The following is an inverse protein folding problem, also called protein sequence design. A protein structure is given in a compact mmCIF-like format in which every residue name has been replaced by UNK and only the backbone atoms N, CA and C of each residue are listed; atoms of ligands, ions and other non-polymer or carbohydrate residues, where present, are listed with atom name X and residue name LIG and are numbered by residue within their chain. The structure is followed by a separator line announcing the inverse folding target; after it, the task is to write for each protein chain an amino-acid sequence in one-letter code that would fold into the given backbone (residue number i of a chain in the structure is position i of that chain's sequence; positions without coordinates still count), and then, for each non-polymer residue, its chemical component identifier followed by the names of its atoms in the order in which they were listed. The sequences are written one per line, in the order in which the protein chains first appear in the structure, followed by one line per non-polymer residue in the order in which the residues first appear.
data_IF_763727034479
#
_entry.id   IF_763727034479
#
_cell.length_a   1.000
_cell.length_b   1.000
_cell.length_c   1.000
_cell.angle_alpha   90.00
_cell.angle_beta   90.00
_cell.angle_gamma   90.00
#
_symmetry.space_group_name_H-M   'P 1'
#
loop_
_entity.id
_entity.type
_entity.pdbx_description
1 polymer ?
#
# COMPACT_ATOMS: atom_id res chain seq x y z
N UNK A 1 15.77 -23.14 -12.98
CA UNK A 1 14.41 -23.61 -13.51
C UNK A 1 13.63 -22.97 -12.77
N UNK A 2 13.10 -21.55 -12.45
CA UNK A 2 12.40 -20.83 -11.47
C UNK A 2 10.82 -21.37 -11.56
N UNK A 3 10.18 -21.57 -10.79
CA UNK A 3 9.03 -22.08 -10.66
C UNK A 3 8.66 -21.01 -10.15
N UNK A 4 6.98 -20.12 -10.68
CA UNK A 4 6.34 -19.41 -10.05
C UNK A 4 4.83 -19.62 -9.77
N UNK A 5 4.58 -19.92 -8.26
CA UNK A 5 2.82 -20.52 -7.89
C UNK A 5 2.12 -18.58 -8.07
N UNK A 6 0.73 -18.93 -8.04
CA UNK A 6 -0.03 -17.80 -8.18
C UNK A 6 -1.23 -18.04 -6.83
N UNK A 7 -1.17 -17.47 -6.13
CA UNK A 7 -1.79 -17.16 -4.95
C UNK A 7 -3.49 -16.99 -5.84
N UNK A 8 -4.61 -17.77 -5.50
CA UNK A 8 -5.44 -17.87 -6.25
C UNK A 8 -6.80 -17.22 -5.26
N UNK A 9 -6.52 -17.37 -4.27
CA UNK A 9 -7.68 -16.65 -3.14
C UNK A 9 -6.91 -16.24 -2.04
N UNK A 10 -7.56 -14.70 -1.43
CA UNK A 10 -7.13 -14.43 -0.20
C UNK A 10 -8.64 -14.08 0.48
N UNK A 11 -8.08 -14.71 2.02
CA UNK A 11 -9.75 -14.23 2.81
C UNK A 11 -9.24 -13.84 3.68
N UNK A 12 -8.50 -12.93 3.92
CA UNK A 12 -7.43 -12.52 4.93
C UNK A 12 -6.48 -11.83 4.69
N UNK A 13 -5.82 -10.49 4.53
CA UNK A 13 -4.58 -10.02 4.22
C UNK A 13 -4.26 -9.06 5.57
N UNK A 14 -3.10 -8.84 5.94
CA UNK A 14 -2.32 -8.64 7.19
C UNK A 14 -0.80 -8.45 6.84
N UNK A 15 -0.27 -7.23 6.33
CA UNK A 15 0.57 -6.76 6.88
C UNK A 15 1.07 -5.94 8.26
N UNK A 16 2.39 -6.73 8.88
CA UNK A 16 2.63 -6.14 10.09
C UNK A 16 3.79 -5.88 9.90
N UNK A 17 4.47 -4.14 10.39
CA UNK A 17 6.18 -4.29 9.95
C UNK A 17 6.14 -3.13 11.56
N UNK A 18 7.57 -3.26 11.83
CA UNK A 18 8.00 -2.21 12.73
C UNK A 18 9.72 -1.77 12.02
N UNK A 19 10.03 -0.38 12.03
CA UNK A 19 10.97 -0.10 11.99
C UNK A 19 11.91 0.91 13.16
N UNK A 20 13.21 0.91 13.13
CA UNK A 20 13.65 1.19 14.25
C UNK A 20 15.28 2.33 13.68
N UNK A 21 14.88 3.78 13.37
CA UNK A 21 15.61 4.35 12.89
C UNK A 21 16.08 6.10 13.40
N UNK A 22 16.69 6.40 13.79
CA UNK A 22 16.91 8.01 13.88
C UNK A 22 16.97 8.49 13.18
N UNK A 23 15.67 9.07 13.27
CA UNK A 23 15.35 9.63 11.91
C UNK A 23 15.53 11.37 12.20
N UNK A 24 16.15 12.02 11.10
CA UNK A 24 16.35 13.85 11.78
C UNK A 24 15.01 13.99 12.26
N UNK A 25 15.09 15.31 13.25
CA UNK A 25 14.02 16.14 13.49
C UNK A 25 13.34 16.60 11.81
N UNK A 26 11.95 16.50 11.62
CA UNK A 26 11.63 16.29 10.69
C UNK A 26 10.04 16.30 10.75
N UNK A 27 9.10 16.48 10.21
CA UNK A 27 7.27 15.70 9.75
C UNK A 27 7.84 14.54 8.81
N UNK A 28 7.73 13.48 8.84
CA UNK A 28 7.64 12.31 7.73
C UNK A 28 6.46 11.44 7.33
N UNK A 29 5.96 11.40 6.34
CA UNK A 29 4.74 10.71 5.69
C UNK A 29 5.37 9.47 5.54
N UNK A 30 4.18 8.60 6.24
CA UNK A 30 4.13 7.51 5.92
C UNK A 30 3.24 6.58 4.72
N UNK A 31 3.68 5.74 4.07
CA UNK A 31 2.95 5.63 2.46
C UNK A 31 3.14 3.84 2.41
N UNK A 32 2.19 3.30 1.82
CA UNK A 32 2.69 2.49 1.05
C UNK A 32 2.32 1.81 -0.54
N UNK A 33 3.41 1.48 -0.95
CA UNK A 33 3.28 0.70 -2.41
C UNK A 33 2.95 0.00 -2.67
N UNK A 34 1.55 0.03 -3.37
CA UNK A 34 0.79 -1.10 -3.77
C UNK A 34 0.37 -0.94 -5.13
N UNK A 35 -0.04 -2.05 -5.76
CA UNK A 35 -0.61 -2.66 -7.30
C UNK A 35 -1.29 -3.37 -7.53
N UNK A 36 -2.31 -2.78 -8.20
CA UNK A 36 -3.43 -3.74 -8.22
C UNK A 36 -3.60 -3.93 -9.97
N UNK A 37 -3.80 -5.38 -9.81
CA UNK A 37 -3.59 -5.94 -11.51
C UNK A 37 -2.14 -7.05 -11.47
N UNK A 38 -2.14 -7.08 -12.97
CA UNK A 38 -1.38 -8.85 -13.43
C UNK A 38 -0.20 -7.97 -13.84
N UNK A 39 1.52 -8.25 -13.33
CA UNK A 39 2.29 -7.73 -14.20
C UNK A 39 2.46 -8.61 -15.49
N UNK A 40 2.03 -8.66 -16.34
CA UNK A 40 2.34 -9.48 -17.38
C UNK A 40 3.12 -8.61 -18.37
N UNK A 41 4.66 -8.92 -18.16
CA UNK A 41 5.73 -8.22 -19.27
C UNK A 41 5.21 -9.63 -20.70
N UNK A 42 4.38 -9.47 -21.73
CA UNK A 42 5.14 -9.98 -22.45
C UNK A 42 5.40 -9.52 -23.64
N UNK A 43 6.79 -9.57 -23.81
CA UNK A 43 7.69 -8.99 -25.43
C UNK A 43 7.18 -7.44 -25.42
N UNK A 44 7.31 -6.73 -24.27
CA UNK A 44 7.85 -5.21 -25.08
C UNK A 44 6.42 -4.41 -24.79
N UNK A 45 5.35 -5.31 -24.81
CA UNK A 45 3.69 -4.30 -24.30
C UNK A 45 3.48 -5.19 -23.05
N UNK A 46 3.42 -4.14 -21.95
CA UNK A 46 2.72 -4.81 -20.67
C UNK A 46 0.60 -4.76 -20.90
N UNK A 47 0.77 -6.12 -20.85
CA UNK A 47 -1.30 -6.61 -21.06
C UNK A 47 -1.74 -6.58 -19.64
N UNK A 48 -2.11 -5.60 -19.01
CA UNK A 48 -2.65 -6.05 -17.63
C UNK A 48 -4.01 -7.26 -18.39
N UNK A 49 -4.01 -8.19 -18.09
CA UNK A 49 -4.82 -9.07 -17.31
C UNK A 49 -5.75 -8.77 -15.67
N UNK A 50 -6.95 -7.75 -16.08
CA UNK A 50 -7.80 -7.49 -15.20
C UNK A 50 -8.50 -8.50 -14.45
N UNK A 51 -9.06 -9.74 -15.26
CA UNK A 51 -9.85 -11.01 -15.16
C UNK A 51 -9.96 -11.25 -13.53
N UNK A 52 -8.74 -11.36 -13.21
CA UNK A 52 -8.45 -11.60 -11.37
C UNK A 52 -8.42 -10.57 -10.46
N UNK A 53 -8.51 -9.47 -10.65
CA UNK A 53 -8.65 -8.16 -9.34
C UNK A 53 -9.99 -8.03 -9.36
N UNK A 54 -10.86 -8.53 -7.90
CA UNK A 54 -12.09 -8.30 -8.15
C UNK A 54 -12.19 -8.34 -6.51
N UNK A 55 -12.72 -7.49 -5.99
CA UNK A 55 -13.71 -7.32 -4.60
C UNK A 55 -12.36 -6.47 -3.39
N UNK A 56 -11.47 -5.71 -4.07
CA UNK A 56 -11.31 -4.35 -3.38
C UNK A 56 -11.51 -3.35 -2.98
N UNK A 57 -12.87 -3.34 -3.59
CA UNK A 57 -13.95 -2.73 -3.39
C UNK A 57 -14.86 -2.21 -2.26
N UNK A 58 -14.88 -3.63 -2.03
CA UNK A 58 -16.51 -3.88 -0.88
C UNK A 58 -16.10 -3.71 -0.23
N UNK A 59 -15.24 -4.04 0.46
CA UNK A 59 -14.47 -3.58 2.05
C UNK A 59 -13.54 -2.59 2.00
N UNK A 60 -13.09 -1.91 3.32
CA UNK A 60 -11.70 -0.65 3.01
C UNK A 60 -10.82 -1.38 3.62
N UNK A 61 -9.75 -1.09 3.12
CA UNK A 61 -8.11 -1.68 3.82
C UNK A 61 -7.88 -0.48 5.04
N UNK A 62 -7.63 -1.38 6.18
CA UNK A 62 -7.14 -0.30 7.54
C UNK A 62 -5.92 -0.10 7.22
N UNK A 63 -4.90 0.88 6.84
CA UNK A 63 -4.13 1.45 6.91
C UNK A 63 -3.61 1.94 8.20
N UNK A 64 -2.80 1.56 9.11
CA UNK A 64 -2.58 2.40 10.40
C UNK A 64 -0.69 2.40 10.62
N UNK A 65 -0.64 3.76 11.41
CA UNK A 65 0.66 3.88 12.12
C UNK A 65 1.13 4.32 13.03
N UNK A 66 1.72 3.53 13.94
CA UNK A 66 2.21 4.32 15.14
C UNK A 66 3.23 4.41 15.81
N UNK A 67 3.86 5.52 16.73
CA UNK A 67 5.60 5.73 16.93
C UNK A 67 5.50 5.50 18.36
N UNK A 68 6.76 5.37 18.58
CA UNK A 68 7.25 5.52 20.40
C UNK A 68 6.83 6.28 21.21
N UNK A 69 6.71 7.86 20.66
CA UNK A 69 6.22 8.48 21.54
C UNK A 69 4.82 9.12 21.51
N UNK A 70 3.89 7.94 20.97
CA UNK A 70 2.53 8.14 20.80
C UNK A 70 1.77 8.66 19.65
N UNK A 71 1.88 9.24 18.65
CA UNK A 71 1.75 9.35 17.80
C UNK A 71 1.19 7.89 16.82
N UNK A 72 -0.51 8.46 16.16
CA UNK A 72 -1.51 7.38 15.41
C UNK A 72 -1.64 8.41 14.29
N UNK A 73 -1.39 7.25 13.30
CA UNK A 73 -2.38 7.79 12.48
C UNK A 73 -3.20 6.64 11.49
N UNK A 74 -4.50 6.92 11.23
CA UNK A 74 -5.08 5.44 10.45
C UNK A 74 -5.66 6.23 9.62
N UNK A 75 -6.11 5.40 8.54
CA UNK A 75 -6.72 5.44 6.99
C UNK A 75 -7.67 4.43 6.81
N UNK A 76 -8.89 4.32 6.42
CA UNK A 76 -9.67 3.24 5.88
C UNK A 76 -10.07 3.97 4.40
N UNK A 77 -9.49 2.87 3.18
CA UNK A 77 -9.82 3.25 2.28
C UNK A 77 -10.33 2.17 0.72
N UNK A 78 -11.05 2.07 -0.27
CA UNK A 78 -11.12 1.14 -0.59
C UNK A 78 -10.10 0.80 -1.72
N UNK A 79 -9.17 0.32 -2.53
CA UNK A 79 -7.78 0.08 -2.88
C UNK A 79 -8.13 -0.04 -4.65
N UNK A 80 -9.89 -0.04 -4.91
CA UNK A 80 -10.19 0.02 -6.27
C UNK A 80 -10.52 1.42 -6.62
N UNK A 81 -10.88 2.16 -5.57
CA UNK A 81 -11.26 3.70 -5.68
C UNK A 81 -10.00 4.75 -6.37
N UNK A 82 -10.44 4.55 -8.28
CA UNK A 82 -9.20 5.44 -8.62
C UNK A 82 -10.35 5.56 -9.65
N UNK A 83 -11.38 6.79 -9.19
CA UNK A 83 -11.34 7.80 -9.85
C UNK A 83 -10.18 9.36 -10.31
N UNK A 84 -10.24 8.74 -11.87
CA UNK A 84 -10.09 9.92 -12.54
C UNK A 84 -10.23 9.42 -14.20
N UNK A 85 -11.00 10.00 -14.79
CA UNK A 85 -11.69 9.84 -16.01
C UNK A 85 -10.75 10.45 -16.93
N UNK A 86 -9.69 9.78 -17.70
CA UNK A 86 -8.95 10.43 -18.94
C UNK A 86 -10.08 9.72 -19.87
N UNK A 87 -10.49 11.66 -20.37
CA UNK A 87 -11.82 12.17 -21.52
C UNK A 87 -11.10 11.13 -22.94
N UNK A 88 -10.54 10.05 -22.61
CA UNK A 88 -9.87 8.98 -23.80
C UNK A 88 -10.39 7.65 -23.23
N UNK A 89 -10.82 7.40 -22.25
CA UNK A 89 -11.43 6.15 -22.02
C UNK A 89 -10.12 4.80 -21.57
N UNK A 90 -9.21 5.46 -22.08
CA UNK A 90 -7.84 4.42 -21.43
C UNK A 90 -8.05 4.14 -19.97
N UNK A 91 -8.19 2.97 -19.46
CA UNK A 91 -7.72 3.32 -18.03
C UNK A 91 -6.13 2.81 -17.58
N UNK A 92 -6.20 3.96 -16.94
CA UNK A 92 -4.75 3.91 -16.61
C UNK A 92 -4.39 3.27 -15.15
N UNK A 93 -5.22 1.95 -14.56
CA UNK A 93 -4.88 1.00 -14.04
C UNK A 93 -3.47 0.31 -14.13
N UNK A 94 -2.39 0.76 -14.68
CA UNK A 94 -0.98 0.37 -14.94
C UNK A 94 0.42 1.15 -14.47
N UNK A 95 -0.05 1.32 -12.88
CA UNK A 95 0.88 1.85 -12.16
C UNK A 95 0.94 1.25 -10.47
N UNK A 96 1.84 1.76 -10.26
CA UNK A 96 2.26 1.58 -8.82
C UNK A 96 1.69 2.59 -8.08
N UNK A 97 1.19 2.87 -6.91
CA UNK A 97 0.07 3.71 -6.02
C UNK A 97 0.81 3.57 -4.90
N UNK A 98 0.70 4.95 -4.18
CA UNK A 98 1.32 5.41 -2.91
C UNK A 98 -0.11 5.61 -2.30
N UNK A 99 -0.39 4.68 -1.38
CA UNK A 99 -1.26 5.15 -0.03
C UNK A 99 -0.98 5.60 1.19
N UNK A 100 -0.77 6.93 1.44
CA UNK A 100 -0.63 7.20 2.35
C UNK A 100 -1.41 7.21 3.45
N UNK A 101 -0.88 6.54 4.93
CA UNK A 101 -1.55 6.65 5.89
C UNK A 101 -1.28 7.48 6.67
N UNK A 102 -0.16 8.54 6.94
CA UNK A 102 -0.36 10.06 7.64
C UNK A 102 0.81 10.23 7.94
N UNK A 103 1.11 11.39 8.72
CA UNK A 103 2.32 12.01 9.04
C UNK A 103 2.44 11.96 10.66
N UNK A 104 4.00 11.66 10.21
CA UNK A 104 4.40 12.00 12.35
C UNK A 104 5.65 12.68 12.09
N UNK A 105 5.67 13.29 13.43
CA UNK A 105 7.27 14.35 14.25
C UNK A 105 7.94 13.45 14.26
N UNK A 106 9.15 13.83 14.02
CA UNK A 106 10.51 13.40 14.99
C UNK A 106 11.04 14.49 15.41
N UNK A 107 11.20 15.02 16.70
CA UNK A 107 11.28 16.46 17.30
C UNK A 107 13.01 16.15 17.78
N UNK A 108 13.57 14.52 18.06
CA UNK A 108 15.20 14.82 18.15
C UNK A 108 15.55 13.40 17.20
N UNK A 109 16.97 13.13 17.02
CA UNK A 109 17.20 12.30 16.03
C UNK A 109 17.58 10.80 17.45
N UNK A 110 17.38 11.12 18.66
CA UNK A 110 17.94 10.31 19.77
C UNK A 110 16.85 10.75 20.76
N UNK A 111 16.27 9.49 21.55
CA UNK A 111 16.17 8.01 20.91
C UNK A 111 15.84 7.92 19.82
N UNK A 112 16.74 6.88 19.26
CA UNK A 112 15.90 6.00 18.13
C UNK A 112 14.39 5.98 17.61
N UNK A 113 13.25 7.15 16.81
CA UNK A 113 12.21 6.46 16.47
C UNK A 113 11.75 5.48 16.11
N UNK A 114 10.68 4.57 16.82
CA UNK A 114 10.15 3.45 17.06
C UNK A 114 9.24 3.57 15.87
N UNK A 115 8.58 3.53 14.78
CA UNK A 115 7.62 3.61 14.03
C UNK A 115 7.35 2.12 13.72
N UNK A 116 5.71 1.60 14.00
CA UNK A 116 4.50 0.90 13.76
C UNK A 116 3.66 0.38 12.36
N UNK A 117 3.58 0.14 11.65
CA UNK A 117 2.64 -0.04 10.77
C UNK A 117 1.43 -0.87 10.37
N UNK A 118 0.96 -0.98 10.25
CA UNK A 118 -0.27 -1.79 9.27
C UNK A 118 -1.03 -1.66 8.34
N UNK A 119 -1.67 -2.68 7.80
CA UNK A 119 -2.38 -2.72 6.59
C UNK A 119 -3.06 -3.92 6.37
N UNK A 120 -4.65 -3.93 7.12
CA UNK A 120 -5.07 -4.87 7.61
C UNK A 120 -6.63 -5.05 6.46
N UNK A 121 -7.17 -6.13 5.59
CA UNK A 121 -8.18 -6.04 5.46
C UNK A 121 -8.87 -7.42 5.87
N UNK A 122 -10.10 -7.63 6.65
CA UNK A 122 -10.34 -8.66 6.81
C UNK A 122 -11.98 -9.17 6.42
N UNK A 123 -11.67 -9.97 5.06
CA UNK A 123 -13.02 -10.15 4.28
C UNK A 123 -12.94 -11.39 3.93
N UNK A 124 -13.93 -11.98 4.57
CA UNK A 124 -14.36 -13.69 4.67
C UNK A 124 -15.43 -13.71 3.32
N UNK A 125 -16.01 -13.11 2.65
CA UNK A 125 -17.20 -13.27 2.02
C UNK A 125 -16.87 -13.00 0.66
N UNK A 126 -15.60 -12.63 0.17
CA UNK A 126 -14.95 -12.45 -1.17
C UNK A 126 -13.42 -13.27 -1.28
N UNK A 127 -13.45 -14.09 -2.83
CA UNK A 127 -12.12 -14.25 -2.78
C UNK A 127 -11.48 -13.20 -3.29
N UNK A 128 -9.91 -12.60 -2.78
CA UNK A 128 -9.66 -10.87 -3.54
C UNK A 128 -7.84 -11.77 -4.04
N UNK A 129 -7.62 -11.36 -4.93
CA UNK A 129 -6.45 -11.55 -6.15
C UNK A 129 -6.11 -10.34 -6.37
N UNK A 130 -4.76 -10.01 -6.47
CA UNK A 130 -3.77 -9.42 -7.53
C UNK A 130 -3.21 -8.25 -7.14
N UNK A 131 -3.39 -8.23 -5.51
CA UNK A 131 -2.58 -7.33 -4.98
C UNK A 131 -1.46 -7.70 -4.67
N UNK A 132 -0.62 -6.36 -5.26
CA UNK A 132 1.06 -6.22 -4.80
C UNK A 132 1.64 -5.40 -3.92
N UNK A 133 2.12 -5.85 -3.15
CA UNK A 133 2.98 -4.46 -2.15
C UNK A 133 4.53 -5.09 -2.05
N UNK A 134 4.52 -3.45 -2.50
CA UNK A 134 6.47 -3.28 -3.29
C UNK A 134 7.01 -3.24 -1.35
N UNK A 135 6.86 -2.18 -1.05
CA UNK A 135 7.18 -1.05 0.30
C UNK A 135 6.62 -0.73 0.94
N UNK A 136 6.90 -0.17 1.54
CA UNK A 136 6.69 0.80 3.02
C UNK A 136 7.77 2.04 2.84
N UNK A 137 7.07 3.19 2.36
CA UNK A 137 8.27 4.54 2.31
C UNK A 137 7.59 5.58 4.06
N UNK A 138 8.90 6.42 4.19
CA UNK A 138 9.33 6.97 5.29
C UNK A 138 9.99 8.19 4.72
N UNK A 139 9.45 8.79 3.94
CA UNK A 139 9.91 9.97 3.20
C UNK A 139 9.53 11.23 3.84
N UNK A 140 10.59 12.65 4.28
CA UNK A 140 10.12 13.61 4.93
C UNK A 140 8.94 14.65 3.95
N UNK A 141 7.84 15.25 4.46
CA UNK A 141 6.60 15.99 4.20
C UNK A 141 7.09 16.95 3.05
N UNK A 142 8.33 17.31 2.91
CA UNK A 142 8.65 18.53 2.45
C UNK A 142 9.62 18.42 1.16
N UNK A 143 9.89 17.06 1.49
CA UNK A 143 10.49 16.49 0.05
C UNK A 143 9.40 15.95 -1.32
N UNK A 144 8.43 16.10 -1.01
CA UNK A 144 7.44 15.80 -2.16
C UNK A 144 7.38 16.37 -3.27
#
# INVERSE_FOLDING_TARGET
MAASSFIRQIWWFEVDGVVKFPFPPDIYTLSFRLHLGRFNKRLGRCVSNFKHTHSWDIKPVKLESSTSDGQLASIECCLDETEQDDVNGNHKREGWIDYKVGEFVVSDSKPATEVRFSMKQMDCTHSKGGLCVDSVFIIPSKLK
#
